data_IF_902029440964
#
_entry.id   IF_902029440964
#
_cell.length_a   1.000
_cell.length_b   1.000
_cell.length_c   1.000
_cell.angle_alpha   90.00
_cell.angle_beta   90.00
_cell.angle_gamma   90.00
#
_symmetry.space_group_name_H-M   'P 1'
#
loop_
_entity.id
_entity.type
_entity.pdbx_description
1 polymer ?
#
# COMPACT_ATOMS: atom_id res chain seq x y z
N UNK A 1 -25.30 6.37 -4.35
CA UNK A 1 -24.02 5.04 -4.26
C UNK A 1 -23.38 5.60 -3.03
N UNK A 2 -23.35 4.76 -2.12
CA UNK A 2 -22.51 5.53 -0.60
C UNK A 2 -21.45 5.80 -0.44
N UNK A 3 -20.60 6.92 -0.59
CA UNK A 3 -19.30 7.34 -0.73
C UNK A 3 -18.79 6.45 0.50
N UNK A 4 -18.52 5.40 0.88
CA UNK A 4 -18.31 4.54 1.90
C UNK A 4 -16.88 4.49 1.61
N UNK A 5 -16.08 5.68 2.18
CA UNK A 5 -14.71 5.20 2.42
C UNK A 5 -13.91 3.68 3.45
N UNK A 6 -12.77 3.35 2.38
CA UNK A 6 -12.58 2.27 2.80
C UNK A 6 -11.53 2.17 4.00
N UNK A 7 -11.49 1.22 4.95
CA UNK A 7 -10.24 0.90 6.12
C UNK A 7 -8.76 1.09 5.03
N UNK A 8 -7.56 1.59 5.43
CA UNK A 8 -6.33 1.21 4.26
C UNK A 8 -5.40 0.96 5.70
N UNK A 9 -4.69 -0.04 5.43
CA UNK A 9 -3.34 -0.78 5.71
C UNK A 9 -2.35 -0.06 4.88
N UNK A 10 -1.25 0.89 5.48
CA UNK A 10 -0.32 1.03 4.66
C UNK A 10 1.30 -0.08 5.21
N UNK A 11 1.60 -0.95 3.88
CA UNK A 11 2.42 -1.68 4.41
C UNK A 11 3.79 -1.38 4.82
N UNK A 12 4.07 -1.24 6.17
CA UNK A 12 5.65 -0.90 6.71
C UNK A 12 6.31 -1.94 6.58
N UNK A 13 6.04 -3.20 6.88
CA UNK A 13 6.94 -4.27 7.13
C UNK A 13 7.84 -5.09 5.82
N UNK A 14 9.02 -5.44 6.64
CA UNK A 14 9.68 -5.70 5.84
C UNK A 14 11.37 -5.48 5.84
N UNK A 15 12.13 -5.98 6.19
CA UNK A 15 13.85 -5.57 6.40
C UNK A 15 14.49 -5.21 5.07
N UNK A 16 13.61 -3.76 4.84
CA UNK A 16 13.98 -3.21 3.77
C UNK A 16 14.77 -1.59 4.76
N UNK A 17 15.92 -2.25 5.22
CA UNK A 17 16.38 -1.24 5.26
C UNK A 17 17.84 -0.78 4.73
N UNK A 18 17.86 0.48 4.15
CA UNK A 18 18.69 1.15 3.00
C UNK A 18 19.20 3.13 3.53
N UNK A 19 19.85 3.32 3.05
CA UNK A 19 20.71 4.47 3.32
C UNK A 19 21.50 4.19 5.06
N UNK A 20 22.59 3.41 5.23
CA UNK A 20 23.52 4.00 6.09
C UNK A 20 22.62 3.47 7.53
N UNK A 21 21.64 2.27 7.24
CA UNK A 21 20.69 1.25 8.16
C UNK A 21 19.30 1.93 8.30
N UNK A 22 19.01 3.07 7.99
CA UNK A 22 17.71 3.62 7.90
C UNK A 22 16.52 3.47 7.43
N UNK A 23 15.30 3.15 7.68
CA UNK A 23 14.13 2.90 7.04
C UNK A 23 13.78 3.79 5.70
N UNK A 24 13.78 2.87 4.44
CA UNK A 24 13.51 4.06 3.07
C UNK A 24 12.35 4.51 3.37
N UNK A 25 10.93 4.44 4.29
CA UNK A 25 9.81 5.27 4.47
C UNK A 25 10.41 6.30 5.42
N UNK A 26 11.59 6.51 5.73
CA UNK A 26 12.32 7.90 6.50
C UNK A 26 12.83 8.55 5.82
N UNK A 27 13.35 8.14 4.46
CA UNK A 27 13.81 9.20 3.13
C UNK A 27 13.34 10.32 3.41
N UNK A 28 14.35 11.64 2.86
CA UNK A 28 13.51 12.79 3.09
C UNK A 28 12.83 13.15 1.59
N UNK A 29 11.98 13.37 1.02
CA UNK A 29 11.81 13.95 0.17
C UNK A 29 10.84 15.29 0.17
N UNK A 30 11.57 16.38 0.01
CA UNK A 30 11.12 17.71 0.16
C UNK A 30 11.39 18.06 1.86
N UNK A 31 10.57 18.72 1.68
CA UNK A 31 10.23 18.89 3.61
C UNK A 31 9.84 17.77 4.49
N UNK A 32 9.13 16.76 3.72
CA UNK A 32 8.76 15.41 4.64
C UNK A 32 9.50 14.22 4.02
N UNK A 33 9.08 13.12 5.17
CA UNK A 33 9.62 11.75 4.54
C UNK A 33 8.85 11.18 3.81
N UNK A 34 9.26 10.27 3.20
CA UNK A 34 8.65 9.42 1.85
C UNK A 34 7.26 8.90 2.43
N UNK A 35 7.23 8.49 3.84
CA UNK A 35 5.93 7.93 3.90
C UNK A 35 5.35 8.78 4.50
N UNK A 36 5.41 9.95 5.19
CA UNK A 36 4.48 10.83 5.29
C UNK A 36 4.40 11.60 4.12
N UNK A 37 4.48 11.85 2.71
CA UNK A 37 3.68 12.32 1.23
C UNK A 37 2.84 10.70 1.44
N UNK A 38 2.87 9.86 1.39
CA UNK A 38 1.87 8.11 0.93
C UNK A 38 1.27 8.80 2.12
N UNK A 39 1.37 9.03 3.51
CA UNK A 39 0.19 9.19 4.88
C UNK A 39 -0.68 10.68 4.14
N UNK A 40 0.13 11.46 3.82
CA UNK A 40 -1.25 12.88 3.14
C UNK A 40 -1.85 12.38 1.95
N UNK A 41 -1.59 11.40 0.87
CA UNK A 41 -2.13 11.44 0.10
C UNK A 41 -3.29 10.12 0.45
N UNK A 42 -3.06 9.10 1.70
CA UNK A 42 -4.32 8.03 1.75
C UNK A 42 -4.88 8.40 2.65
N UNK A 43 -4.38 9.25 3.55
CA UNK A 43 -5.50 9.28 4.52
C UNK A 43 -6.92 10.31 4.60
N UNK A 44 -6.81 11.48 3.36
CA UNK A 44 -8.13 12.67 3.07
C UNK A 44 -9.44 11.01 2.20
N UNK A 45 -8.51 9.72 1.88
CA UNK A 45 -9.36 9.20 0.97
C UNK A 45 -10.06 7.67 1.75
N UNK A 46 -9.50 7.57 2.96
CA UNK A 46 -9.60 6.16 3.87
C UNK A 46 -10.88 6.61 4.99
N UNK A 47 -11.35 5.78 5.82
CA UNK A 47 -12.45 6.20 6.72
C UNK A 47 -11.28 5.92 7.92
N UNK A 48 -10.07 5.19 7.86
CA UNK A 48 -9.27 5.07 8.69
C UNK A 48 -7.88 4.33 8.02
N UNK A 49 -7.16 4.62 8.78
CA UNK A 49 -5.63 4.01 8.25
C UNK A 49 -4.84 3.52 9.45
N UNK A 50 -4.02 2.39 9.17
CA UNK A 50 -3.17 2.31 9.92
C UNK A 50 -1.81 1.59 9.47
N UNK A 51 -0.78 1.66 10.22
CA UNK A 51 0.59 1.05 9.74
C UNK A 51 1.14 -0.42 9.78
N UNK A 52 1.06 -1.26 8.78
CA UNK A 52 1.63 -2.44 9.45
C UNK A 52 3.07 -2.05 9.92
N UNK A 53 3.49 -2.64 10.87
CA UNK A 53 4.59 -1.81 11.04
C UNK A 53 4.93 -2.68 12.46
N UNK A 54 6.57 -2.92 13.32
CA UNK A 54 6.50 -3.59 14.33
C UNK A 54 6.61 -2.19 15.54
N UNK A 55 6.13 -2.08 16.48
CA UNK A 55 6.56 -1.40 17.70
C UNK A 55 7.89 -1.30 18.09
N UNK A 56 8.37 -0.29 18.52
CA UNK A 56 9.57 0.47 18.86
C UNK A 56 10.51 0.91 17.53
N UNK A 57 9.89 1.00 16.50
CA UNK A 57 10.73 0.54 14.89
C UNK A 57 10.74 2.52 14.66
N UNK A 58 10.31 3.13 15.35
CA UNK A 58 10.36 4.95 15.14
C UNK A 58 8.92 5.02 13.94
N UNK A 59 8.02 4.09 13.79
CA UNK A 59 6.82 4.80 13.17
C UNK A 59 5.55 5.29 14.35
N UNK A 60 5.73 5.23 15.30
CA UNK A 60 5.43 5.91 16.13
C UNK A 60 4.71 7.13 15.85
N UNK A 61 6.36 7.69 15.29
CA UNK A 61 6.50 9.61 15.29
C UNK A 61 5.57 10.02 14.55
N UNK A 62 4.51 9.06 13.26
CA UNK A 62 3.68 9.34 12.21
C UNK A 62 2.01 9.25 13.01
N UNK A 63 2.23 8.91 14.50
CA UNK A 63 0.83 9.23 15.47
C UNK A 63 -0.49 8.49 15.05
N UNK A 64 -0.11 7.91 13.95
CA UNK A 64 -0.91 6.27 13.60
C UNK A 64 -0.84 5.18 14.35
N UNK A 65 -2.09 4.10 14.43
CA UNK A 65 -2.10 3.19 15.02
C UNK A 65 -1.13 2.40 14.15
N UNK A 66 -0.52 1.12 14.91
CA UNK A 66 0.16 0.37 14.31
C UNK A 66 -0.49 -0.94 14.74
N UNK A 67 -0.62 -2.09 13.24
CA UNK A 67 -0.76 -3.31 13.13
C UNK A 67 0.48 -4.11 12.52
N UNK A 68 1.04 -4.34 13.57
CA UNK A 68 2.35 -5.75 13.46
C UNK A 68 1.97 -7.07 12.74
N UNK A 69 2.87 -7.73 11.81
CA UNK A 69 2.48 -8.79 11.46
C UNK A 69 2.24 -9.87 12.68
N UNK A 70 0.88 -10.68 12.48
CA UNK A 70 0.99 -11.73 13.11
C UNK A 70 1.66 -13.28 12.82
N UNK A 71 1.32 -14.07 13.02
CA UNK A 71 1.99 -15.63 13.28
C UNK A 71 3.00 -15.84 11.91
N UNK A 72 2.63 -14.86 10.93
CA UNK A 72 3.10 -14.83 9.25
C UNK A 72 3.95 -13.78 9.63
N UNK A 73 4.58 -12.89 10.24
CA UNK A 73 5.77 -11.90 10.30
C UNK A 73 7.12 -12.70 9.39
N UNK A 74 6.92 -12.23 8.37
CA UNK A 74 8.46 -12.35 7.58
C UNK A 74 8.17 -13.14 6.28
N UNK A 75 7.39 -13.64 6.22
CA UNK A 75 6.41 -14.28 4.52
C UNK A 75 6.46 -13.05 3.57
N UNK A 76 6.84 -12.23 4.01
CA UNK A 76 6.94 -11.10 2.67
C UNK A 76 5.52 -10.29 2.66
N UNK A 77 5.60 -9.81 1.24
CA UNK A 77 4.13 -8.85 1.52
C UNK A 77 2.73 -9.29 1.87
N UNK A 78 2.95 -10.23 1.63
CA UNK A 78 1.53 -11.10 1.45
C UNK A 78 0.83 -11.14 3.06
N UNK A 79 1.78 -11.19 4.21
CA UNK A 79 2.11 -11.02 5.08
C UNK A 79 1.16 -10.07 6.06
N UNK A 80 1.56 -8.85 5.44
CA UNK A 80 0.98 -7.77 5.57
C UNK A 80 -0.57 -7.08 5.17
N UNK A 81 -0.58 -8.15 3.85
CA UNK A 81 -2.27 -7.82 2.85
C UNK A 81 -2.76 -9.16 4.07
N UNK A 82 -2.29 -9.98 4.77
CA UNK A 82 -3.23 -10.40 5.42
C UNK A 82 -3.67 -9.76 6.91
N UNK A 83 -2.46 -9.29 7.01
CA UNK A 83 -2.86 -8.27 8.22
C UNK A 83 -3.65 -7.53 8.26
N UNK A 84 -3.80 -6.74 7.34
CA UNK A 84 -4.73 -6.02 6.67
C UNK A 84 -6.52 -6.77 6.37
N UNK A 85 -6.78 -7.50 5.98
CA UNK A 85 -7.88 -8.34 5.82
C UNK A 85 -8.25 -8.50 7.20
N UNK A 86 -7.52 -9.11 7.86
CA UNK A 86 -8.00 -9.34 9.35
C UNK A 86 -8.02 -8.22 10.05
N UNK A 87 -7.50 -7.04 10.30
CA UNK A 87 -7.87 -6.12 10.53
C UNK A 87 -9.15 -5.30 10.16
N UNK A 88 -9.38 -5.36 9.18
CA UNK A 88 -10.35 -4.78 8.35
C UNK A 88 -11.63 -5.60 8.61
N UNK A 89 -11.26 -6.94 8.71
CA UNK A 89 -12.41 -8.13 8.92
C UNK A 89 -13.23 -7.92 11.07
N UNK A 90 -12.00 -7.25 11.67
CA UNK A 90 -12.53 -7.21 13.45
C UNK A 90 -13.07 -5.73 13.11
N UNK A 91 -13.14 -5.00 11.95
CA UNK A 91 -13.45 -3.53 12.17
C UNK A 91 -15.44 -3.53 11.26
N UNK A 92 -15.62 -4.92 10.87
CA UNK A 92 -16.66 -4.82 10.03
C UNK A 92 -16.69 -4.93 8.43
N UNK A 93 -15.61 -4.48 7.94
CA UNK A 93 -15.62 -4.22 7.10
C UNK A 93 -15.14 -5.29 5.99
N UNK A 94 -15.77 -5.30 5.01
CA UNK A 94 -16.20 -6.47 3.69
C UNK A 94 -15.10 -6.33 2.67
N UNK A 95 -14.23 -5.24 2.81
CA UNK A 95 -13.06 -5.15 1.60
C UNK A 95 -11.94 -4.01 2.67
N UNK A 96 -10.37 -4.31 2.26
CA UNK A 96 -9.79 -3.25 2.89
C UNK A 96 -8.94 -3.17 1.53
N UNK A 97 -7.76 -1.65 1.60
CA UNK A 97 -7.03 -1.21 0.94
C UNK A 97 -5.79 -1.59 1.62
N UNK A 98 -4.57 -1.89 0.26
CA UNK A 98 -2.89 -1.60 1.00
C UNK A 98 -2.62 -0.66 0.16
N UNK A 99 -1.35 -0.12 0.82
CA UNK A 99 -0.64 0.35 -0.38
C UNK A 99 1.06 0.31 0.56
N UNK A 100 2.15 0.83 -0.41
CA UNK A 100 3.42 0.57 -0.23
C UNK A 100 3.60 1.96 0.26
N UNK A 101 4.42 1.74 1.49
CA UNK A 101 5.27 3.04 2.47
C UNK A 101 5.69 3.88 1.64
N UNK A 102 6.13 3.51 0.19
CA UNK A 102 7.13 4.11 -0.51
C UNK A 102 7.14 4.67 -2.07
N UNK A 103 5.48 4.72 -1.77
CA UNK A 103 4.97 5.45 -3.09
C UNK A 103 4.50 6.42 -3.06
N UNK A 104 5.00 7.58 -2.78
CA UNK A 104 4.69 8.99 -2.28
C UNK A 104 4.17 9.74 -3.71
N UNK A 105 3.68 9.14 -4.83
CA UNK A 105 2.94 9.92 -5.45
C UNK A 105 1.32 9.53 -5.62
N UNK A 106 1.25 8.34 -5.13
CA UNK A 106 -0.15 7.60 -5.36
C UNK A 106 -1.72 8.51 -5.46
N UNK A 107 -2.55 8.67 -6.85
CA UNK A 107 -3.38 9.27 -6.83
C UNK A 107 -4.13 9.75 -5.53
N UNK A 108 -4.59 10.68 -5.74
CA UNK A 108 -5.69 11.46 -4.88
C UNK A 108 -7.02 11.07 -4.95
N UNK A 109 -7.74 10.12 -5.91
CA UNK A 109 -8.92 9.45 -5.94
C UNK A 109 -8.32 7.95 -6.25
N UNK A 110 -7.39 7.43 -6.12
CA UNK A 110 -7.26 6.02 -6.01
C UNK A 110 -7.99 5.24 -5.64
N UNK A 111 -8.85 5.40 -4.34
CA UNK A 111 -9.63 4.62 -3.71
C UNK A 111 -10.96 4.69 -4.02
N UNK A 112 -11.54 6.25 -4.31
CA UNK A 112 -12.46 6.09 -5.02
C UNK A 112 -12.20 4.93 -6.45
N UNK A 113 -11.15 4.92 -7.36
CA UNK A 113 -11.36 4.56 -8.42
C UNK A 113 -10.93 3.30 -8.30
N UNK A 114 -10.12 2.64 -7.15
CA UNK A 114 -10.44 1.29 -6.94
C UNK A 114 -11.90 0.76 -6.32
N UNK A 115 -12.29 1.26 -5.58
CA UNK A 115 -13.82 1.04 -5.32
C UNK A 115 -14.73 0.99 -6.16
N UNK A 116 -14.72 2.00 -6.74
CA UNK A 116 -16.32 1.87 -8.20
C UNK A 116 -16.43 0.72 -8.49
N UNK A 117 -17.81 0.39 -8.17
CA UNK A 117 -17.97 -1.10 -9.18
C UNK A 117 -17.45 -2.56 -8.05
N UNK A 118 -16.67 -1.83 -7.14
CA UNK A 118 -15.93 -2.84 -6.67
C UNK A 118 -17.06 -4.46 -6.06
N UNK A 119 -16.13 -5.40 -6.21
CA UNK A 119 -17.13 -6.77 -6.03
C UNK A 119 -16.20 -7.54 -5.28
N UNK A 120 -16.81 -8.82 -5.18
CA UNK A 120 -15.69 -9.86 -4.53
C UNK A 120 -14.11 -10.02 -5.24
N UNK A 121 -13.72 -8.95 -5.83
CA UNK A 121 -12.48 -9.22 -6.63
C UNK A 121 -11.51 -8.24 -6.18
N UNK A 122 -10.31 -8.86 -6.34
CA UNK A 122 -8.80 -8.25 -5.92
C UNK A 122 -9.17 -7.23 -7.11
N UNK A 123 -8.55 -5.83 -6.92
CA UNK A 123 -8.58 -5.13 -7.76
C UNK A 123 -7.00 -4.27 -7.51
N UNK A 124 -6.15 -4.10 -8.72
CA UNK A 124 -4.98 -3.68 -8.88
C UNK A 124 -4.47 -2.55 -9.84
N UNK A 125 -4.17 -1.51 -9.01
CA UNK A 125 -4.19 -0.40 -10.04
C UNK A 125 -2.92 -0.88 -11.11
N UNK A 126 -2.91 -0.42 -12.37
CA UNK A 126 -1.87 -0.80 -13.32
C UNK A 126 -1.82 1.05 -14.34
N UNK A 127 -0.28 1.06 -14.79
CA UNK A 127 0.08 2.28 -15.41
C UNK A 127 1.09 1.92 -16.59
N UNK A 128 0.90 2.25 -18.03
CA UNK A 128 1.32 1.37 -18.97
C UNK A 128 1.40 -0.17 -19.02
N UNK A 129 0.70 -0.95 -18.63
CA UNK A 129 0.64 -2.36 -18.69
C UNK A 129 1.34 -2.86 -17.11
N UNK A 130 1.65 -2.11 -16.26
CA UNK A 130 2.52 -2.09 -15.08
C UNK A 130 1.70 -2.38 -13.61
N UNK A 131 1.79 -3.61 -13.71
CA UNK A 131 0.67 -3.79 -12.15
C UNK A 131 1.48 -3.46 -10.87
N UNK A 132 0.70 -2.57 -9.93
CA UNK A 132 1.03 -2.45 -8.69
C UNK A 132 0.44 -3.45 -7.53
N UNK A 133 1.17 -4.69 -7.64
CA UNK A 133 -0.28 -5.77 -6.45
C UNK A 133 -0.10 -5.48 -4.99
N UNK A 134 0.41 -4.74 -4.47
CA UNK A 134 0.64 -4.13 -3.06
C UNK A 134 -0.05 -3.24 -3.24
N UNK A 135 -0.69 -2.58 -3.79
CA UNK A 135 -1.41 -0.92 -3.55
C UNK A 135 -2.39 -1.54 -4.00
N UNK A 136 -3.16 -2.65 -3.70
CA UNK A 136 -4.39 -2.93 -4.28
C UNK A 136 -6.00 -2.65 -2.83
N UNK A 137 -6.88 -2.80 -3.61
CA UNK A 137 -8.27 -3.25 -3.63
C UNK A 137 -8.42 -5.07 -3.31
N UNK A 138 -9.02 -5.37 -1.49
CA UNK A 138 -8.78 -6.25 -1.44
C UNK A 138 -9.85 -7.39 -0.48
N UNK A 139 -10.95 -7.72 -1.20
CA UNK A 139 -12.02 -8.62 -0.14
C UNK A 139 -11.64 -9.16 0.60
N UNK A 140 -12.16 -9.25 1.91
CA UNK A 140 -11.91 -9.67 3.18
C UNK A 140 -12.18 -10.87 3.40
N UNK A 141 -13.03 -11.24 2.42
CA UNK A 141 -13.29 -12.95 2.41
C UNK A 141 -12.01 -14.01 1.84
N UNK A 142 -11.17 -13.28 1.34
CA UNK A 142 -9.85 -14.14 0.80
C UNK A 142 -9.25 -14.68 1.66
N UNK A 143 -9.45 -13.95 3.38
CA UNK A 143 -8.23 -13.74 4.32
C UNK A 143 -7.93 -15.28 4.79
N UNK A 144 -8.71 -16.48 4.23
CA UNK A 144 -8.54 -18.11 4.37
C UNK A 144 -7.61 -18.61 3.48
N UNK A 145 -8.01 -18.03 1.86
CA UNK A 145 -6.95 -18.51 0.97
C UNK A 145 -5.93 -17.95 1.09
N UNK A 146 -5.69 -17.07 1.49
CA UNK A 146 -4.38 -16.09 1.53
C UNK A 146 -3.43 -16.82 2.62
N UNK A 147 -4.27 -17.34 3.73
CA UNK A 147 -3.55 -17.85 4.60
C UNK A 147 -3.31 -19.21 4.81
N UNK A 148 -3.96 -19.83 4.25
CA UNK A 148 -3.86 -21.04 3.29
C UNK A 148 -2.39 -21.11 2.56
N UNK A 149 -2.63 -19.90 1.57
CA UNK A 149 -1.15 -19.70 0.81
C UNK A 149 -0.07 -19.33 1.38
N UNK A 150 -0.25 -18.58 2.20
CA UNK A 150 1.28 -18.49 3.10
C UNK A 150 1.49 -19.88 3.87
N UNK A 151 0.44 -20.73 4.18
CA UNK A 151 0.74 -22.07 5.19
C UNK A 151 1.40 -22.76 4.18
N UNK A 152 1.43 -22.97 2.62
CA UNK A 152 1.82 -24.05 1.89
C UNK A 152 3.33 -23.40 1.70
N UNK A 153 3.88 -22.10 2.18
CA UNK A 153 5.10 -21.69 1.94
C UNK A 153 5.15 -20.97 0.56
N UNK A 154 4.12 -21.09 0.09
CA UNK A 154 3.80 -19.78 -0.98
C UNK A 154 4.17 -18.03 -0.68
N UNK A 155 4.62 -17.53 -1.48
CA UNK A 155 4.67 -16.09 -1.06
C UNK A 155 4.88 -14.94 -2.04
N UNK A 156 4.34 -15.57 -3.49
CA UNK A 156 4.29 -14.48 -4.43
C UNK A 156 3.29 -13.90 -4.07
N UNK A 157 3.36 -12.42 -4.40
CA UNK A 157 1.69 -11.94 -4.27
C UNK A 157 1.23 -11.91 -5.48
N UNK A 158 1.92 -11.77 -6.39
CA UNK A 158 1.75 -12.14 -8.02
C UNK A 158 0.94 -13.60 -8.26
N UNK A 159 1.63 -14.43 -7.82
CA UNK A 159 1.10 -15.88 -7.38
C UNK A 159 -0.27 -16.02 -6.96
N UNK A 160 -0.30 -15.23 -6.15
CA UNK A 160 -1.51 -15.37 -5.27
C UNK A 160 -2.93 -14.55 -5.95
N UNK A 161 -2.43 -13.47 -6.83
CA UNK A 161 -3.47 -12.44 -7.26
C UNK A 161 -4.04 -13.07 -8.25
N UNK A 162 -3.16 -13.75 -9.26
CA UNK A 162 -3.45 -14.01 -10.22
C UNK A 162 -4.40 -16.06 -10.42
N UNK A 163 -4.26 -16.22 -9.07
CA UNK A 163 -5.17 -17.53 -8.39
C UNK A 163 -6.53 -16.95 -8.55
N UNK A 164 -6.77 -15.59 -8.47
CA UNK A 164 -8.07 -15.47 -7.53
C UNK A 164 -9.01 -14.52 -8.41
N UNK A 165 -10.14 -13.78 -8.59
CA UNK A 165 -10.88 -12.95 -9.37
C UNK A 165 -10.03 -11.95 -9.31
N UNK A 166 -9.62 -11.38 -9.74
CA UNK A 166 -8.70 -9.69 -10.57
C UNK A 166 -9.21 -9.32 -11.14
N UNK A 167 -8.74 -8.13 -11.04
CA UNK A 167 -9.15 -6.82 -12.08
C UNK A 167 -8.29 -5.58 -12.23
N UNK A 168 -7.52 -5.67 -13.23
CA UNK A 168 -6.39 -4.41 -13.59
C UNK A 168 -7.03 -3.29 -13.63
N UNK A 169 -6.63 -2.02 -13.09
CA UNK A 169 -7.30 -0.80 -13.06
C UNK A 169 -5.99 0.15 -13.71
N UNK A 170 -6.50 0.42 -14.97
CA UNK A 170 -5.11 1.30 -15.72
C UNK A 170 -5.46 2.83 -14.98
N UNK A 171 -4.05 3.54 -14.45
CA UNK A 171 -4.61 4.71 -14.04
C UNK A 171 -3.56 5.48 -15.23
N UNK A 172 -3.58 7.13 -15.39
CA UNK A 172 -3.22 7.90 -16.04
C UNK A 172 -2.07 8.57 -14.91
N UNK A 173 -0.80 8.68 -15.82
CA UNK A 173 0.97 9.67 -15.02
C UNK A 173 0.55 10.34 -14.15
N UNK A 174 0.94 11.02 -13.49
CA UNK A 174 1.42 11.76 -12.64
C UNK A 174 2.37 13.01 -13.11
N UNK A 175 2.15 13.81 -14.53
CA UNK A 175 2.93 14.38 -15.46
C UNK A 175 3.62 13.41 -16.02
N UNK A 176 3.15 12.54 -16.28
CA UNK A 176 3.18 11.25 -17.65
C UNK A 176 4.65 10.85 -16.90
N UNK A 177 4.64 10.48 -15.30
CA UNK A 177 4.86 9.63 -14.33
C UNK A 177 4.56 8.76 -14.10
N UNK A 178 4.93 7.09 -13.81
CA UNK A 178 3.91 6.10 -12.87
C UNK A 178 3.71 6.47 -11.68
N UNK A 179 2.36 6.97 -11.48
CA UNK A 179 2.03 7.41 -10.05
C UNK A 179 2.01 6.64 -8.73
N UNK A 180 2.53 5.60 -9.14
CA UNK A 180 2.48 4.55 -8.06
C UNK A 180 4.42 3.97 -7.58
N UNK A 181 4.97 5.36 -8.85
CA UNK A 181 6.22 4.95 -8.32
C UNK A 181 6.63 4.92 -7.20
N UNK A 182 7.98 3.64 -7.15
CA UNK A 182 8.89 2.96 -5.80
C UNK A 182 9.49 3.69 -5.30
N UNK A 183 9.84 4.34 -4.15
CA UNK A 183 10.91 5.10 -3.87
C UNK A 183 11.94 3.78 -3.12
N UNK A 184 12.84 3.21 -4.07
CA UNK A 184 13.74 2.20 -2.89
C UNK A 184 15.00 2.25 -2.79
N UNK A 185 15.77 3.30 -3.98
CA UNK A 185 17.06 3.95 -4.23
C UNK A 185 17.77 5.11 -4.21
N UNK A 186 18.60 5.60 -3.51
CA UNK A 186 19.39 6.84 -3.76
C UNK A 186 19.01 7.32 -5.49
N UNK A 187 18.72 6.87 -6.24
CA UNK A 187 18.23 7.03 -7.86
C UNK A 187 17.28 7.11 -7.73
N UNK A 188 16.22 6.45 -7.18
CA UNK A 188 14.95 6.61 -7.35
C UNK A 188 14.23 8.30 -5.97
N UNK A 189 15.08 8.22 -5.14
CA UNK A 189 14.63 9.79 -4.08
C UNK A 189 15.12 10.52 -4.94
N UNK A 190 16.24 10.98 -5.75
CA UNK A 190 16.21 12.35 -6.50
C UNK A 190 15.19 11.89 -7.75
N UNK A 191 14.92 11.41 -8.59
CA UNK A 191 13.97 10.74 -9.65
C UNK A 191 12.57 11.52 -8.58
N UNK A 192 12.67 10.91 -7.83
CA UNK A 192 11.24 11.61 -6.84
C UNK A 192 11.13 12.76 -6.57
N UNK A 193 12.40 13.51 -6.09
CA UNK A 193 12.32 14.64 -5.83
C UNK A 193 12.22 16.13 -7.53
N UNK A 194 12.57 15.37 -7.99
CA UNK A 194 12.12 16.03 -9.73
C UNK A 194 11.02 15.95 -10.03
N UNK A 195 9.83 14.56 -9.67
CA UNK A 195 8.60 14.77 -9.54
C UNK A 195 7.82 15.23 -8.76
N UNK A 196 8.08 15.10 -7.49
CA UNK A 196 7.39 16.27 -6.55
C UNK A 196 7.80 17.92 -7.21
N UNK A 197 8.79 18.74 -7.33
CA UNK A 197 9.05 19.73 -7.72
C UNK A 197 8.03 19.80 -9.35
N UNK A 198 7.78 18.99 -10.10
CA UNK A 198 6.69 18.66 -11.26
C UNK A 198 5.06 19.74 -10.68
N UNK A 199 5.12 18.68 -9.54
CA UNK A 199 3.80 18.89 -9.05
C UNK A 199 3.25 19.76 -8.51
N UNK A 200 4.51 20.52 -7.46
CA UNK A 200 3.99 21.33 -6.62
C UNK A 200 4.01 22.89 -7.85
N UNK A 201 4.74 23.00 -8.89
CA UNK A 201 4.08 24.28 -10.05
C UNK A 201 3.38 24.38 -10.52
N UNK A 202 2.17 23.52 -10.58
CA UNK A 202 0.71 23.98 -10.79
C UNK A 202 0.09 24.25 -9.43
#
# INVERSE_FOLDING_TARGET
>A
MSDTKLPCLILCGGASRRFEGEHKAFAPLGEKTVLQHVIDRVEPQCREICLNAPEHDGFELFELPLCPDGPDAGKGPLAGVLTAMNWADKAGAAQVLTCSNDTPFIPLDWAQILNKDSNDKIRVPAFEGNSHFVCALWPVQLKIELANYLASGDRSVQGFVQSQAVEFIEFSGVNDFDPFFNVNTPDDLRTAAEILQSVNRR
#
